data_IF_460611715127
#
_entry.id   IF_460611715127
#
_cell.length_a   1.000
_cell.length_b   1.000
_cell.length_c   1.000
_cell.angle_alpha   90.00
_cell.angle_beta   90.00
_cell.angle_gamma   90.00
#
_symmetry.space_group_name_H-M   'P 1'
#
loop_
_entity.id
_entity.type
_entity.pdbx_description
1 polymer ?
#
# COMPACT_ATOMS: atom_id res chain seq x y z
N UNK A 1 -36.23 24.04 5.03
CA UNK A 1 -35.24 24.94 5.90
C UNK A 1 -33.69 24.28 4.86
N UNK A 2 -33.62 25.27 4.14
CA UNK A 2 -32.40 25.58 3.06
C UNK A 2 -31.25 24.54 4.00
N UNK A 3 -30.58 23.84 3.59
CA UNK A 3 -29.45 23.44 4.23
C UNK A 3 -28.54 24.53 3.02
N UNK A 4 -27.72 25.42 3.93
CA UNK A 4 -27.28 26.03 2.74
C UNK A 4 -25.70 25.45 2.02
N UNK A 5 -25.58 25.24 1.22
CA UNK A 5 -24.24 24.57 0.05
C UNK A 5 -23.23 24.31 0.75
N UNK A 6 -22.95 25.50 1.99
CA UNK A 6 -21.34 25.27 2.88
C UNK A 6 -21.89 23.89 3.71
N UNK A 7 -23.08 23.80 4.36
CA UNK A 7 -23.59 22.84 4.87
C UNK A 7 -23.28 21.40 4.49
N UNK A 8 -23.77 21.09 3.09
CA UNK A 8 -24.15 19.77 2.48
C UNK A 8 -22.31 20.05 2.19
N UNK A 9 -21.57 20.64 1.68
CA UNK A 9 -20.28 20.13 1.80
C UNK A 9 -19.52 19.83 2.32
N UNK A 10 -19.80 19.96 3.86
CA UNK A 10 -19.60 19.54 5.25
C UNK A 10 -19.66 17.96 5.39
N UNK A 11 -20.69 18.13 4.94
CA UNK A 11 -21.54 16.65 4.95
C UNK A 11 -20.61 15.65 3.88
N UNK A 12 -20.63 16.08 2.60
CA UNK A 12 -19.64 15.57 1.69
C UNK A 12 -18.79 15.27 2.27
N UNK A 13 -17.92 16.30 2.53
CA UNK A 13 -16.32 16.05 3.23
C UNK A 13 -16.24 14.75 4.84
N UNK A 14 -17.06 15.24 5.61
CA UNK A 14 -17.26 14.23 6.02
C UNK A 14 -17.34 12.60 5.76
N UNK A 15 -18.13 12.59 4.93
CA UNK A 15 -18.36 11.09 4.67
C UNK A 15 -16.63 10.62 3.25
N UNK A 16 -16.09 11.44 2.95
CA UNK A 16 -14.91 11.32 1.94
C UNK A 16 -13.69 10.92 2.81
N UNK A 17 -13.90 11.86 4.58
CA UNK A 17 -12.91 11.66 5.45
C UNK A 17 -12.83 9.66 5.79
N UNK A 18 -14.31 9.51 5.94
CA UNK A 18 -14.20 8.09 6.38
C UNK A 18 -13.84 7.22 5.17
N UNK A 19 -13.24 7.41 3.95
CA UNK A 19 -12.69 6.59 2.79
C UNK A 19 -11.26 6.76 2.88
N UNK A 20 -10.29 5.95 3.25
CA UNK A 20 -8.80 6.15 3.34
C UNK A 20 -8.07 6.65 1.77
N UNK A 21 -8.78 6.19 0.45
CA UNK A 21 -8.11 6.81 -0.85
C UNK A 21 -8.46 8.19 -0.94
N UNK A 22 -9.59 9.08 -0.19
CA UNK A 22 -9.96 10.39 -0.70
C UNK A 22 -9.90 11.13 0.63
N UNK A 23 -9.26 10.53 1.75
CA UNK A 23 -8.60 11.19 3.32
C UNK A 23 -8.10 12.74 2.80
N UNK A 24 -6.81 12.40 2.15
CA UNK A 24 -5.98 13.76 1.80
C UNK A 24 -6.80 14.67 1.23
N UNK A 25 -7.50 14.13 -0.29
CA UNK A 25 -8.22 14.78 -1.19
C UNK A 25 -9.18 16.15 -0.34
N UNK A 26 -9.64 15.16 0.60
CA UNK A 26 -11.04 15.33 1.74
C UNK A 26 -10.29 16.88 2.75
N UNK A 27 -9.05 16.43 3.65
CA UNK A 27 -8.12 17.06 4.02
C UNK A 27 -8.12 18.73 3.47
N UNK A 28 -7.52 18.49 2.20
CA UNK A 28 -7.27 19.79 1.25
C UNK A 28 -8.68 20.52 1.36
N UNK A 29 -9.80 19.76 0.61
CA UNK A 29 -11.03 20.51 0.52
C UNK A 29 -11.60 20.91 2.09
N UNK A 30 -11.26 20.31 3.01
CA UNK A 30 -11.60 21.29 4.41
C UNK A 30 -10.46 22.39 4.88
N UNK A 31 -9.21 22.16 4.36
CA UNK A 31 -8.62 23.78 4.26
C UNK A 31 -8.83 24.50 3.66
N UNK A 32 -9.25 24.28 2.62
CA UNK A 32 -9.76 25.47 1.21
C UNK A 32 -11.05 26.08 2.05
N UNK A 33 -12.07 25.24 2.93
CA UNK A 33 -13.42 25.91 3.45
C UNK A 33 -12.90 26.83 4.41
N UNK A 34 -11.76 26.29 5.39
CA UNK A 34 -11.24 26.95 6.58
C UNK A 34 -10.88 28.53 5.94
N UNK A 35 -10.13 28.83 4.78
CA UNK A 35 -9.81 29.49 4.40
C UNK A 35 -10.73 30.28 3.56
N UNK A 36 -11.66 29.91 3.20
CA UNK A 36 -12.92 31.00 2.43
C UNK A 36 -13.72 31.78 4.03
N UNK A 37 -14.63 33.02 3.14
CA UNK A 37 -15.08 33.65 4.04
C UNK A 37 -16.08 33.04 4.45
N UNK A 38 -16.64 31.88 3.95
CA UNK A 38 -17.85 31.03 4.82
C UNK A 38 -17.42 30.26 5.95
N UNK A 39 -15.80 30.18 6.26
CA UNK A 39 -15.79 29.51 7.51
C UNK A 39 -16.16 29.94 8.75
N UNK A 40 -15.87 31.10 9.13
CA UNK A 40 -16.54 31.98 10.59
C UNK A 40 -17.89 31.45 10.73
N UNK A 41 -18.75 31.59 9.84
CA UNK A 41 -20.16 31.06 9.58
C UNK A 41 -20.32 29.69 10.29
N UNK A 42 -19.62 28.46 9.91
CA UNK A 42 -19.84 27.55 10.25
C UNK A 42 -18.43 27.07 10.97
N UNK A 43 -17.69 27.55 11.54
CA UNK A 43 -16.76 27.50 12.83
C UNK A 43 -16.65 25.73 13.67
N UNK A 44 -17.88 26.17 13.94
CA UNK A 44 -18.14 24.96 14.94
C UNK A 44 -18.40 23.73 14.45
N UNK A 45 -18.65 23.87 13.20
CA UNK A 45 -19.34 22.26 12.32
C UNK A 45 -18.02 21.77 12.01
N UNK A 46 -17.24 23.22 11.06
CA UNK A 46 -15.86 22.92 10.54
C UNK A 46 -15.17 22.00 11.16
N UNK A 47 -15.16 22.66 13.10
CA UNK A 47 -14.21 22.39 14.25
C UNK A 47 -14.46 20.66 14.83
N UNK A 48 -15.76 20.26 14.24
CA UNK A 48 -16.12 19.13 14.61
C UNK A 48 -15.71 17.99 13.42
N UNK A 49 -15.51 18.14 12.45
CA UNK A 49 -15.59 17.28 11.32
C UNK A 49 -13.43 17.35 11.46
N UNK A 50 -12.81 18.44 12.06
CA UNK A 50 -11.64 18.20 12.15
C UNK A 50 -11.08 17.68 13.43
N UNK A 51 -12.33 17.62 14.45
CA UNK A 51 -12.09 16.60 15.47
C UNK A 51 -12.15 14.55 15.15
N UNK A 52 -13.39 14.88 14.20
CA UNK A 52 -13.07 13.37 13.43
C UNK A 52 -12.01 12.99 12.71
N UNK A 53 -11.43 14.22 12.08
CA UNK A 53 -10.46 13.78 11.23
C UNK A 53 -8.98 13.64 11.87
N UNK A 54 -8.92 14.13 13.02
CA UNK A 54 -7.79 13.65 14.22
C UNK A 54 -8.03 12.60 14.60
N UNK A 55 -9.83 12.61 15.24
CA UNK A 55 -10.12 11.06 15.64
C UNK A 55 -9.36 9.39 14.48
N UNK A 56 -9.59 9.93 12.99
CA UNK A 56 -9.17 8.88 12.35
C UNK A 56 -7.57 8.62 12.16
N UNK A 57 -7.08 9.08 12.27
CA UNK A 57 -5.44 10.04 12.47
C UNK A 57 -5.10 8.74 13.69
N UNK A 58 -5.13 8.98 14.82
CA UNK A 58 -4.91 8.05 15.77
C UNK A 58 -5.50 6.97 15.66
N UNK A 59 -6.72 6.39 15.10
CA UNK A 59 -7.04 4.78 15.21
C UNK A 59 -6.96 4.30 13.75
N UNK A 60 -7.01 5.15 12.55
CA UNK A 60 -7.11 4.13 11.42
C UNK A 60 -6.10 4.76 10.07
N UNK A 61 -5.48 5.98 10.34
CA UNK A 61 -4.35 6.61 9.01
C UNK A 61 -3.57 7.11 9.71
N UNK A 62 -2.22 5.99 9.87
CA UNK A 62 -1.27 5.82 10.65
C UNK A 62 -0.38 6.12 10.01
N UNK A 63 -0.02 5.96 8.91
CA UNK A 63 0.66 6.40 7.80
C UNK A 63 1.26 7.99 7.58
N UNK A 64 2.29 8.30 7.96
CA UNK A 64 3.19 9.34 7.47
C UNK A 64 2.35 10.64 6.57
N UNK A 65 2.24 10.17 5.47
CA UNK A 65 1.37 11.25 4.31
C UNK A 65 0.15 11.28 5.29
N UNK A 66 -0.37 10.87 5.86
CA UNK A 66 -2.17 11.07 6.54
C UNK A 66 -1.49 12.34 7.80
N UNK A 67 -0.47 11.85 8.44
CA UNK A 67 -0.66 12.40 9.82
C UNK A 67 0.23 13.95 8.83
N UNK A 68 0.86 14.17 7.92
CA UNK A 68 1.36 15.00 7.29
C UNK A 68 0.42 16.21 6.69
N UNK A 69 -0.60 15.69 6.02
CA UNK A 69 -2.12 15.95 5.78
C UNK A 69 -3.06 16.55 6.73
N UNK A 70 -2.88 15.64 7.99
CA UNK A 70 -3.59 15.53 9.05
C UNK A 70 -3.19 17.44 10.04
N UNK A 71 -1.96 17.38 10.02
CA UNK A 71 -1.03 18.69 10.38
C UNK A 71 -1.39 19.75 9.86
N UNK A 72 -0.96 19.57 8.63
CA UNK A 72 -1.77 21.16 7.51
C UNK A 72 -3.02 21.70 7.81
N UNK A 73 -4.21 20.36 8.13
CA UNK A 73 -5.40 20.72 8.51
C UNK A 73 -5.69 21.45 9.95
N UNK A 74 -4.75 21.11 10.86
CA UNK A 74 -5.05 21.62 12.26
C UNK A 74 -4.39 22.91 12.16
N UNK A 75 -3.37 23.10 11.45
CA UNK A 75 -3.06 24.15 11.48
C UNK A 75 -3.91 25.63 11.00
N UNK A 76 -4.41 25.08 9.87
CA UNK A 76 -5.43 25.78 8.97
C UNK A 76 -6.90 26.15 9.77
N UNK A 77 -6.99 24.92 10.67
CA UNK A 77 -8.36 25.44 11.55
C UNK A 77 -7.97 26.48 12.39
N UNK A 78 -6.75 26.60 13.23
CA UNK A 78 -6.29 27.65 13.83
C UNK A 78 -7.39 28.48 13.39
N UNK A 79 -7.48 28.87 12.52
CA UNK A 79 -7.85 30.67 12.08
C UNK A 79 -9.71 30.42 12.56
N UNK A 80 -10.03 29.27 12.40
CA UNK A 80 -11.53 29.53 12.58
C UNK A 80 -11.95 28.94 14.90
N UNK A 81 -10.69 29.00 15.30
CA UNK A 81 -10.74 28.52 16.74
C UNK A 81 -11.27 30.34 17.91
N UNK A 82 -12.06 30.64 17.94
CA UNK A 82 -12.69 31.22 18.22
C UNK A 82 -12.17 31.54 19.95
N UNK A 83 -12.92 30.26 21.10
CA UNK A 83 -12.64 30.03 21.57
C UNK A 83 -11.12 29.70 22.30
N UNK A 84 -10.73 30.10 23.52
CA UNK A 84 -9.50 29.78 24.06
C UNK A 84 -9.24 28.01 24.18
N UNK A 85 -10.34 27.34 24.58
CA UNK A 85 -10.61 25.71 24.31
C UNK A 85 -10.21 25.23 23.30
N UNK A 86 -11.10 25.58 22.29
CA UNK A 86 -10.89 25.35 20.90
C UNK A 86 -8.69 25.11 20.47
N UNK A 87 -8.84 26.44 20.46
CA UNK A 87 -7.02 26.95 20.32
C UNK A 87 -6.43 26.03 21.32
N UNK A 88 -6.37 25.79 22.61
CA UNK A 88 -5.92 24.79 23.31
C UNK A 88 -5.55 23.86 22.56
N UNK A 89 -6.89 22.36 22.05
CA UNK A 89 -7.22 21.01 21.50
C UNK A 89 -6.84 21.38 19.96
N UNK A 90 -6.72 22.33 19.36
CA UNK A 90 -5.87 22.43 18.47
C UNK A 90 -4.13 22.45 18.38
N UNK A 91 -3.82 23.15 19.38
CA UNK A 91 -2.20 22.96 20.14
C UNK A 91 -2.24 21.74 20.15
N UNK A 92 -2.69 21.28 21.03
CA UNK A 92 -2.49 19.52 21.50
C UNK A 92 -2.11 18.72 20.56
N UNK A 93 -2.96 18.97 19.01
CA UNK A 93 -3.84 17.99 17.89
C UNK A 93 -2.23 18.20 17.04
N UNK A 94 -1.76 19.18 17.23
CA UNK A 94 -0.38 19.80 16.17
C UNK A 94 0.64 18.85 16.96
N UNK A 95 0.67 19.22 18.30
CA UNK A 95 1.98 18.70 18.77
C UNK A 95 1.86 17.17 18.42
N UNK A 96 0.69 16.17 18.43
CA UNK A 96 0.61 15.25 18.64
C UNK A 96 0.72 14.96 17.07
N UNK A 97 0.38 15.34 16.29
CA UNK A 97 1.02 15.38 14.86
C UNK A 97 2.78 15.08 14.68
N UNK A 98 3.43 16.31 15.43
CA UNK A 98 4.49 16.66 15.48
C UNK A 98 5.40 15.87 15.80
N UNK A 99 5.01 15.23 16.93
CA UNK A 99 5.61 13.80 17.79
C UNK A 99 5.61 13.08 16.81
N UNK A 100 4.62 12.37 16.28
CA UNK A 100 4.35 11.43 15.21
C UNK A 100 4.96 11.64 14.00
N UNK A 101 5.55 12.77 13.62
CA UNK A 101 6.45 12.98 12.17
C UNK A 101 8.03 13.38 12.73
N UNK A 102 8.57 13.56 14.36
CA UNK A 102 9.70 13.41 14.72
C UNK A 102 10.14 15.13 14.69
N UNK A 103 9.16 15.86 14.47
CA UNK A 103 9.74 17.60 14.29
C UNK A 103 9.11 17.79 16.06
N UNK A 104 10.44 17.83 16.61
CA UNK A 104 10.02 18.37 18.15
C UNK A 104 11.04 19.68 17.95
N UNK A 105 10.14 21.00 18.44
CA UNK A 105 11.11 21.81 18.09
C UNK A 105 11.93 21.92 19.27
N UNK A 106 12.99 21.85 19.46
CA UNK A 106 14.02 21.68 21.40
C UNK A 106 14.39 23.47 20.81
N UNK A 107 14.10 24.26 22.14
CA UNK A 107 14.45 25.43 22.39
C UNK A 107 15.59 25.54 23.09
N UNK A 108 16.97 26.16 22.34
CA UNK A 108 17.97 26.50 23.33
C UNK A 108 19.31 26.00 22.71
N UNK A 109 19.76 26.64 22.08
CA UNK A 109 21.57 27.63 21.52
C UNK A 109 22.19 26.42 21.74
N UNK A 110 23.58 26.80 20.47
CA UNK A 110 25.02 26.26 20.11
C UNK A 110 25.20 24.80 19.40
N UNK A 111 25.36 24.68 18.00
CA UNK A 111 26.31 24.20 17.24
C UNK A 111 25.73 23.28 16.39
N UNK A 112 26.01 23.71 15.07
CA UNK A 112 25.89 22.33 13.94
C UNK A 112 26.81 21.05 14.16
N UNK A 113 26.51 19.98 12.88
CA UNK A 113 25.76 19.36 12.56
C UNK A 113 24.76 18.78 12.68
N UNK A 114 23.09 18.60 11.68
CA UNK A 114 22.69 17.35 11.92
C UNK A 114 23.00 16.56 10.65
N UNK A 115 22.98 15.20 11.69
CA UNK A 115 22.99 14.11 11.36
C UNK A 115 23.42 13.08 12.22
N UNK A 116 22.04 12.95 13.10
CA UNK A 116 22.08 11.82 14.25
C UNK A 116 20.80 12.15 14.89
N UNK A 117 19.64 12.18 14.38
CA UNK A 117 18.19 12.42 15.56
C UNK A 117 17.29 11.24 15.29
N UNK A 118 17.72 10.12 14.36
CA UNK A 118 16.69 9.11 14.20
C UNK A 118 16.65 7.84 15.11
N UNK A 119 17.61 7.96 15.94
CA UNK A 119 17.65 6.66 16.65
C UNK A 119 16.96 6.60 18.39
N UNK A 120 15.96 7.38 18.59
CA UNK A 120 15.62 8.07 19.32
C UNK A 120 14.48 7.23 19.94
N UNK A 121 13.88 5.92 20.19
CA UNK A 121 12.74 4.92 20.65
C UNK A 121 13.71 4.02 20.66
N UNK A 122 13.83 4.06 22.56
CA UNK A 122 14.93 3.25 23.22
C UNK A 122 14.88 1.60 23.16
N UNK A 123 15.07 1.04 22.74
CA UNK A 123 15.34 -0.62 23.11
C UNK A 123 16.21 -0.55 24.54
N UNK A 124 15.16 -1.46 25.48
CA UNK A 124 15.74 -1.59 26.61
C UNK A 124 16.63 -3.13 26.58
N UNK A 125 17.65 -3.10 25.99
CA UNK A 125 18.62 -4.09 26.80
C UNK A 125 20.41 -3.04 26.94
N UNK A 126 20.43 -2.79 27.50
CA UNK A 126 22.14 -2.70 28.05
C UNK A 126 23.01 -3.75 27.56
N UNK A 127 23.45 -4.29 26.37
CA UNK A 127 24.50 -4.80 26.16
C UNK A 127 25.40 -3.65 25.28
N UNK A 128 26.68 -3.31 25.87
CA UNK A 128 27.83 -2.77 25.13
C UNK A 128 28.28 -3.37 23.57
N UNK A 129 28.37 -3.11 22.55
CA UNK A 129 29.25 -3.37 21.56
C UNK A 129 29.89 -2.02 20.54
N UNK A 130 30.79 -2.09 21.05
CA UNK A 130 31.49 -0.99 20.80
C UNK A 130 31.31 -0.13 18.91
N UNK A 131 31.42 0.91 19.43
CA UNK A 131 31.50 2.09 18.21
C UNK A 131 31.87 1.51 17.01
N UNK A 132 30.94 1.60 15.74
CA UNK A 132 32.09 1.82 14.25
C UNK A 132 31.34 0.56 13.56
N UNK A 133 30.02 0.33 12.93
CA UNK A 133 29.73 0.09 11.74
C UNK A 133 29.00 1.18 11.24
N UNK A 134 29.96 1.59 9.74
CA UNK A 134 29.55 1.86 8.65
C UNK A 134 27.95 1.62 8.22
N UNK A 135 26.84 2.45 7.90
CA UNK A 135 25.78 1.56 7.32
C UNK A 135 26.00 1.32 6.25
N UNK A 136 25.83 -0.37 6.02
CA UNK A 136 25.71 -0.69 4.36
C UNK A 136 25.29 -0.05 3.58
N UNK A 137 26.08 0.19 2.32
CA UNK A 137 25.79 0.91 1.48
C UNK A 137 24.82 0.82 1.13
N UNK A 138 23.52 1.90 0.55
CA UNK A 138 22.20 1.69 -0.13
C UNK A 138 22.71 0.79 -1.62
N UNK A 139 21.62 0.21 -1.83
CA UNK A 139 21.71 -0.61 -3.14
C UNK A 139 21.47 0.07 -4.24
N UNK A 140 22.68 0.31 -4.93
CA UNK A 140 22.91 1.46 -5.97
C UNK A 140 22.47 1.02 -7.41
N UNK A 141 20.96 1.65 -8.39
CA UNK A 141 20.52 1.21 -9.22
C UNK A 141 18.81 0.85 -8.94
N UNK A 142 18.68 1.48 -7.79
CA UNK A 142 17.13 1.84 -7.61
C UNK A 142 16.12 2.64 -8.79
N UNK A 143 15.02 2.19 -8.78
CA UNK A 143 14.20 3.88 -9.41
C UNK A 143 14.59 5.07 -9.50
N UNK A 144 15.02 5.32 -7.73
CA UNK A 144 15.19 6.65 -7.64
C UNK A 144 16.53 7.29 -8.30
N UNK A 145 17.35 6.62 -8.03
CA UNK A 145 18.89 6.63 -8.86
C UNK A 145 18.80 7.20 -10.17
N UNK A 146 18.01 5.99 -11.31
CA UNK A 146 17.75 6.65 -12.23
C UNK A 146 16.49 7.30 -13.02
N UNK A 147 15.99 7.84 -11.84
CA UNK A 147 15.11 9.22 -11.63
C UNK A 147 16.22 10.27 -11.91
N UNK A 148 17.12 9.91 -10.48
CA UNK A 148 17.93 10.99 -10.46
C UNK A 148 19.29 11.15 -11.87
N UNK A 149 19.11 10.26 -12.40
CA UNK A 149 20.55 10.51 -13.56
C UNK A 149 19.52 10.79 -14.53
N UNK A 150 18.70 10.18 -14.31
CA UNK A 150 17.71 10.87 -16.33
C UNK A 150 17.30 12.43 -15.95
N UNK A 151 17.07 12.87 -14.80
CA UNK A 151 16.75 14.33 -13.96
C UNK A 151 18.02 14.70 -14.71
N UNK A 152 19.30 14.64 -14.39
CA UNK A 152 20.29 15.40 -14.29
C UNK A 152 21.00 15.00 -15.92
N UNK A 153 20.67 14.57 -16.84
CA UNK A 153 20.50 14.19 -17.69
C UNK A 153 19.85 15.71 -18.62
N UNK A 154 18.63 15.51 -18.07
CA UNK A 154 17.80 16.81 -18.90
C UNK A 154 17.68 17.37 -18.63
N UNK A 155 18.68 18.24 -17.60
CA UNK A 155 19.45 19.27 -17.07
C UNK A 155 20.58 19.75 -17.84
N UNK A 156 21.45 18.87 -17.99
CA UNK A 156 22.81 19.17 -19.02
C UNK A 156 22.10 19.30 -20.02
N UNK A 157 20.98 18.59 -20.80
CA UNK A 157 20.82 19.05 -22.38
C UNK A 157 19.85 19.68 -22.58
N UNK A 158 19.50 20.80 -21.03
CA UNK A 158 18.88 22.21 -21.38
C UNK A 158 19.52 23.41 -21.28
N UNK A 159 21.15 23.13 -20.44
CA UNK A 159 21.57 23.86 -19.90
C UNK A 159 23.03 24.33 -21.50
N UNK A 160 22.82 22.93 -22.41
CA UNK A 160 23.79 23.14 -23.61
C UNK A 160 23.01 23.92 -24.66
N UNK A 161 21.71 24.24 -24.56
CA UNK A 161 20.53 25.04 -25.43
C UNK A 161 20.42 26.45 -24.37
N UNK A 162 20.89 27.16 -24.65
CA UNK A 162 21.16 28.34 -23.87
C UNK A 162 19.89 29.57 -24.75
N UNK A 163 18.36 29.36 -24.13
CA UNK A 163 17.34 29.44 -24.43
C UNK A 163 16.58 30.42 -23.73
N UNK A 164 16.61 31.46 -23.15
CA UNK A 164 15.61 32.02 -21.43
C UNK A 164 14.37 32.25 -22.86
N UNK A 165 13.41 31.29 -22.50
CA UNK A 165 12.01 32.03 -22.41
C UNK A 165 11.06 31.73 -23.54
N UNK A 166 10.14 30.59 -22.92
CA UNK A 166 9.04 30.97 -23.83
C UNK A 166 8.09 30.09 -23.47
N UNK A 167 6.27 30.19 -22.90
CA UNK A 167 5.46 29.52 -22.91
C UNK A 167 5.04 28.23 -23.67
N UNK A 168 4.60 27.02 -22.70
CA UNK A 168 4.53 25.99 -23.91
C UNK A 168 3.07 26.11 -24.11
N UNK A 169 2.86 26.44 -25.24
CA UNK A 169 1.67 26.33 -26.61
C UNK A 169 1.71 25.05 -27.04
N UNK A 170 0.78 24.40 -27.67
CA UNK A 170 0.77 23.01 -28.03
C UNK A 170 0.70 22.91 -29.47
N UNK A 171 1.70 23.25 -30.14
CA UNK A 171 1.88 22.07 -31.44
C UNK A 171 2.93 21.32 -31.42
N UNK A 172 2.06 20.23 -32.38
CA UNK A 172 3.60 19.03 -32.39
C UNK A 172 4.35 19.33 -33.70
N UNK A 173 4.82 19.73 -33.00
CA UNK A 173 6.62 20.13 -33.85
C UNK A 173 7.35 18.85 -34.06
N UNK A 174 7.76 18.14 -35.54
CA UNK A 174 8.37 17.03 -36.02
C UNK A 174 9.95 17.21 -35.29
N UNK A 175 10.47 17.84 -34.74
CA UNK A 175 11.42 17.82 -33.92
C UNK A 175 11.18 17.15 -32.56
N UNK A 176 10.05 17.33 -32.00
CA UNK A 176 9.74 16.20 -30.80
C UNK A 176 9.41 14.90 -31.29
N UNK A 177 8.67 14.98 -32.45
CA UNK A 177 8.83 13.23 -32.88
C UNK A 177 10.62 12.75 -32.80
N UNK A 178 11.15 13.46 -33.68
CA UNK A 178 12.89 12.86 -33.64
C UNK A 178 13.42 12.76 -32.13
N UNK A 179 13.13 13.67 -31.44
CA UNK A 179 13.54 13.53 -29.75
C UNK A 179 13.05 12.54 -29.32
N UNK A 180 11.55 12.48 -29.53
CA UNK A 180 10.85 11.20 -29.13
C UNK A 180 11.45 9.63 -29.65
N UNK A 181 11.89 9.65 -30.85
CA UNK A 181 12.81 8.98 -31.24
C UNK A 181 14.45 8.18 -30.99
N UNK A 182 14.35 9.16 -30.95
CA UNK A 182 15.98 9.18 -29.75
C UNK A 182 16.10 8.95 -28.61
N UNK A 183 14.89 9.27 -27.80
CA UNK A 183 14.69 8.77 -26.63
C UNK A 183 14.20 7.18 -26.47
N UNK A 184 13.55 6.73 -27.58
CA UNK A 184 13.31 5.21 -27.73
C UNK A 184 14.47 4.07 -27.53
N UNK A 185 15.35 4.55 -29.08
CA UNK A 185 16.37 4.38 -28.95
C UNK A 185 17.42 4.58 -27.68
N UNK A 186 17.96 5.42 -27.00
CA UNK A 186 18.32 4.98 -25.94
C UNK A 186 17.72 4.11 -24.86
N UNK A 187 16.26 4.26 -24.87
CA UNK A 187 15.91 3.28 -23.68
C UNK A 187 16.17 2.24 -24.66
N UNK A 188 16.43 1.61 -25.86
CA UNK A 188 16.96 0.25 -26.29
C UNK A 188 18.00 -0.18 -25.95
N UNK A 189 19.01 0.93 -25.94
CA UNK A 189 20.11 0.89 -26.60
C UNK A 189 20.71 1.13 -25.14
N UNK A 190 20.08 1.30 -23.67
CA UNK A 190 20.54 1.47 -22.47
C UNK A 190 19.92 0.02 -21.82
N UNK A 191 19.46 -0.71 -22.60
CA UNK A 191 19.33 -2.61 -21.81
C UNK A 191 18.19 -2.74 -21.14
N UNK A 192 17.41 -1.32 -20.98
CA UNK A 192 16.58 -0.80 -19.49
C UNK A 192 15.60 -2.90 -19.47
N UNK A 193 15.14 -2.89 -20.36
CA UNK A 193 14.22 -4.18 -20.55
C UNK A 193 15.00 -5.30 -20.33
N UNK A 194 16.81 -5.86 -20.77
CA UNK A 194 17.29 -7.04 -20.09
C UNK A 194 17.92 -7.25 -18.73
N UNK A 195 18.12 -5.76 -18.32
CA UNK A 195 17.79 -5.17 -16.71
C UNK A 195 16.78 -5.47 -15.89
N UNK A 196 15.62 -5.19 -16.37
CA UNK A 196 14.47 -5.65 -15.23
C UNK A 196 14.60 -6.93 -15.46
N UNK A 197 14.38 -7.50 -16.82
CA UNK A 197 14.33 -9.08 -16.89
C UNK A 197 15.02 -9.47 -15.98
N UNK A 198 16.64 -8.93 -15.94
CA UNK A 198 17.54 -9.69 -15.24
C UNK A 198 17.55 -9.39 -13.33
N UNK A 199 16.92 -8.02 -13.19
CA UNK A 199 16.10 -7.73 -11.76
C UNK A 199 15.74 -8.52 -11.49
N UNK A 200 14.59 -9.09 -12.19
CA UNK A 200 12.93 -9.74 -12.03
C UNK A 200 13.73 -11.57 -11.80
N UNK A 201 15.06 -12.11 -12.56
CA UNK A 201 15.36 -13.22 -12.56
C UNK A 201 16.06 -13.21 -11.21
N UNK A 202 16.99 -12.24 -10.19
CA UNK A 202 17.56 -11.99 -9.43
C UNK A 202 16.58 -11.95 -8.36
N UNK A 203 15.57 -11.63 -8.58
CA UNK A 203 14.50 -11.35 -7.40
C UNK A 203 14.09 -12.84 -7.29
N UNK A 204 14.10 -13.75 -8.08
CA UNK A 204 13.46 -15.06 -8.81
C UNK A 204 12.14 -15.11 -8.99
N UNK A 205 11.56 -14.15 -9.50
CA UNK A 205 10.27 -13.81 -10.11
C UNK A 205 10.82 -14.56 -11.49
N UNK A 206 10.25 -15.86 -11.72
CA UNK A 206 9.99 -16.39 -12.53
C UNK A 206 9.56 -15.93 -14.10
N UNK A 207 10.04 -15.33 -15.13
CA UNK A 207 9.27 -15.24 -15.97
C UNK A 207 7.77 -16.72 -16.44
N UNK A 208 6.90 -16.35 -16.11
CA UNK A 208 5.56 -16.98 -15.87
C UNK A 208 5.23 -17.41 -14.39
N UNK A 209 4.42 -17.36 -13.83
CA UNK A 209 4.27 -16.51 -12.46
C UNK A 209 3.91 -18.05 -11.93
N UNK A 210 3.09 -18.66 -10.70
CA UNK A 210 3.25 -20.35 -9.95
C UNK A 210 3.42 -21.41 -10.89
N UNK A 211 4.15 -21.91 -10.73
CA UNK A 211 4.28 -23.43 -11.33
C UNK A 211 2.82 -24.31 -11.32
N UNK A 212 2.95 -24.81 -12.43
CA UNK A 212 1.54 -25.80 -12.35
C UNK A 212 1.43 -26.72 -11.00
N UNK A 213 0.13 -27.18 -10.51
CA UNK A 213 -0.29 -28.17 -9.16
C UNK A 213 0.90 -29.13 -9.75
N UNK A 214 1.25 -30.14 -8.73
CA UNK A 214 1.59 -31.98 -8.59
C UNK A 214 1.13 -32.73 -9.55
N UNK A 215 1.19 -33.26 -10.77
CA UNK A 215 0.34 -34.36 -11.05
C UNK A 215 -0.33 -35.27 -9.81
N UNK A 216 0.54 -35.36 -9.51
CA UNK A 216 0.18 -36.18 -7.82
C UNK A 216 -0.82 -35.67 -7.54
N UNK A 217 -0.75 -34.18 -6.75
CA UNK A 217 -2.13 -33.41 -5.96
C UNK A 217 -3.00 -33.27 -6.78
N UNK A 218 -3.17 -33.25 -8.13
CA UNK A 218 -4.05 -33.12 -8.46
C UNK A 218 -4.90 -34.72 -8.56
N UNK A 219 -4.01 -35.69 -8.74
CA UNK A 219 -5.36 -37.14 -8.85
C UNK A 219 -5.40 -37.19 -7.49
N UNK A 220 -4.70 -36.59 -6.16
CA UNK A 220 -4.85 -36.59 -4.71
C UNK A 220 -6.68 -36.04 -4.52
N UNK A 221 -6.42 -34.83 -5.48
CA UNK A 221 -8.25 -34.05 -4.90
C UNK A 221 -9.45 -35.27 -4.97
N UNK A 222 -10.08 -34.83 -3.84
CA UNK A 222 -10.98 -35.80 -3.60
C UNK A 222 -12.29 -36.07 -4.73
N UNK A 223 -12.70 -36.64 -5.42
CA UNK A 223 -13.89 -36.81 -7.01
C UNK A 223 -14.85 -37.97 -6.17
N UNK A 224 -16.18 -37.05 -6.26
CA UNK A 224 -17.73 -37.73 -5.44
C UNK A 224 -18.50 -37.05 -6.61
N UNK A 225 -19.22 -37.65 -7.02
CA UNK A 225 -20.50 -38.38 -7.30
C UNK A 225 -21.61 -36.93 -6.25
N UNK A 226 -22.30 -35.75 -6.45
CA UNK A 226 -22.98 -35.02 -5.82
C UNK A 226 -23.96 -35.53 -5.49
N UNK A 227 -24.18 -35.87 -4.11
CA UNK A 227 -25.35 -36.46 -3.56
C UNK A 227 -26.49 -34.67 -3.30
N UNK A 228 -27.68 -35.06 -3.26
CA UNK A 228 -28.35 -33.73 -2.79
C UNK A 228 -28.57 -33.17 -1.50
N UNK A 229 -27.66 -34.55 -0.43
CA UNK A 229 -27.17 -33.82 0.57
C UNK A 229 -26.12 -32.70 0.67
N UNK A 230 -25.29 -33.28 -0.13
CA UNK A 230 -23.87 -32.76 -0.26
C UNK A 230 -24.20 -31.27 -1.18
N UNK A 231 -24.78 -31.02 -1.72
CA UNK A 231 -25.68 -30.03 -2.84
C UNK A 231 -25.83 -29.21 -1.75
N UNK A 232 -26.59 -29.77 -0.69
CA UNK A 232 -27.30 -28.69 0.55
C UNK A 232 -26.28 -28.05 1.34
N UNK A 233 -25.27 -29.01 1.39
CA UNK A 233 -24.23 -28.02 2.41
C UNK A 233 -23.53 -27.46 1.60
N UNK A 234 -23.17 -27.46 0.36
CA UNK A 234 -22.12 -26.54 -0.70
C UNK A 234 -22.80 -25.23 -0.77
N UNK A 235 -24.26 -24.68 -0.24
CA UNK A 235 -24.76 -23.54 -1.39
C UNK A 235 -26.14 -23.78 -1.51
N UNK A 236 -26.69 -25.14 -1.64
CA UNK A 236 -28.40 -25.33 -2.20
C UNK A 236 -28.44 -24.85 -3.76
N UNK A 237 -29.75 -25.25 -4.03
CA UNK A 237 -29.69 -25.49 -5.33
C UNK A 237 -30.02 -23.74 -6.26
N UNK A 238 -28.19 -24.22 -6.80
CA UNK A 238 -28.09 -22.66 -7.21
C UNK A 238 -26.02 -22.96 -7.20
N UNK A 239 -25.75 -23.93 -6.88
CA UNK A 239 -24.25 -24.02 -7.05
C UNK A 239 -23.47 -24.03 -8.31
N UNK A 240 -22.71 -23.00 -8.65
CA UNK A 240 -22.16 -22.84 -9.96
C UNK A 240 -21.28 -23.57 -10.30
N UNK A 241 -20.50 -23.79 -10.93
CA UNK A 241 -18.82 -24.39 -11.14
C UNK A 241 -18.56 -22.50 -11.39
N UNK A 242 -17.28 -22.10 -10.84
CA UNK A 242 -16.93 -20.80 -11.15
C UNK A 242 -15.84 -20.77 -12.50
N UNK A 243 -15.96 -21.87 -13.55
CA UNK A 243 -14.61 -22.17 -14.36
C UNK A 243 -15.52 -22.26 -15.37
N UNK A 244 -16.92 -22.71 -15.62
CA UNK A 244 -17.42 -23.12 -16.95
C UNK A 244 -18.70 -22.21 -16.38
N UNK A 245 -19.39 -21.87 -15.39
CA UNK A 245 -20.66 -21.01 -14.95
C UNK A 245 -21.99 -21.42 -15.16
N UNK A 246 -21.80 -23.42 -15.11
CA UNK A 246 -22.71 -24.03 -15.23
C UNK A 246 -23.31 -24.78 -13.55
N UNK A 247 -24.46 -24.24 -13.56
CA UNK A 247 -25.09 -25.08 -12.38
C UNK A 247 -24.83 -26.40 -12.11
N UNK A 248 -24.09 -26.81 -10.60
CA UNK A 248 -23.89 -28.08 -10.65
C UNK A 248 -25.53 -29.13 -10.23
N UNK A 249 -25.51 -29.99 -10.60
CA UNK A 249 -26.43 -31.19 -10.11
C UNK A 249 -26.01 -32.12 -9.21
N UNK A 250 -27.06 -32.67 -8.55
CA UNK A 250 -27.10 -33.85 -8.02
C UNK A 250 -26.94 -35.28 -9.06
N UNK A 251 -25.78 -35.77 -8.84
CA UNK A 251 -25.59 -37.02 -10.09
C UNK A 251 -24.12 -36.80 -10.58
N UNK A 252 -23.81 -35.52 -10.61
CA UNK A 252 -22.60 -35.04 -11.22
C UNK A 252 -21.48 -35.58 -10.41
N UNK A 253 -20.55 -35.63 -11.92
CA UNK A 253 -18.84 -36.16 -11.18
C UNK A 253 -18.53 -34.64 -10.58
N UNK A 254 -17.95 -34.81 -9.47
CA UNK A 254 -17.43 -33.52 -8.91
C UNK A 254 -15.89 -33.33 -8.54
N UNK A 255 -15.68 -32.49 -8.35
CA UNK A 255 -13.80 -32.16 -7.75
C UNK A 255 -13.86 -31.29 -7.07
N UNK A 256 -13.26 -31.29 -5.39
CA UNK A 256 -13.46 -30.58 -4.36
C UNK A 256 -11.87 -30.51 -4.35
N UNK A 257 -11.67 -29.37 -4.38
CA UNK A 257 -10.30 -28.09 -3.51
C UNK A 257 -10.15 -28.59 -2.12
N UNK A 258 -9.06 -28.82 -1.61
CA UNK A 258 -9.00 -29.00 -0.15
C UNK A 258 -8.84 -27.76 1.04
N UNK A 259 -8.95 -26.77 0.08
CA UNK A 259 -9.12 -25.31 0.70
C UNK A 259 -10.35 -24.88 1.43
N UNK A 260 -11.36 -25.44 0.61
CA UNK A 260 -12.83 -25.05 1.57
C UNK A 260 -13.89 -26.29 0.98
N UNK A 261 -14.30 -27.05 1.54
CA UNK A 261 -15.35 -28.02 1.63
C UNK A 261 -16.46 -27.35 0.36
N UNK A 262 -16.74 -26.26 0.15
CA UNK A 262 -17.71 -25.31 -0.86
C UNK A 262 -17.04 -25.29 -2.03
N UNK A 263 -15.98 -25.43 -1.96
CA UNK A 263 -15.22 -24.94 -3.59
C UNK A 263 -15.13 -26.62 -4.67
N UNK A 264 -15.84 -26.25 -5.33
CA UNK A 264 -16.47 -27.86 -6.11
C UNK A 264 -16.63 -27.23 -7.29
N UNK A 265 -15.55 -28.14 -8.14
CA UNK A 265 -15.44 -28.16 -10.14
C UNK A 265 -16.32 -29.43 -10.70
N UNK A 266 -16.60 -29.51 -12.03
CA UNK A 266 -16.27 -29.94 -12.68
C UNK A 266 -14.63 -30.72 -13.21
N UNK A 267 -14.60 -31.91 -12.79
CA UNK A 267 -13.24 -32.56 -13.06
C UNK A 267 -12.69 -32.27 -14.28
N UNK A 268 -13.28 -32.24 -15.63
CA UNK A 268 -12.65 -31.53 -17.12
C UNK A 268 -12.55 -30.32 -16.99
N UNK A 269 -13.50 -29.14 -16.25
CA UNK A 269 -13.17 -27.75 -16.18
C UNK A 269 -12.15 -27.45 -15.19
N UNK A 270 -11.68 -28.18 -13.99
CA UNK A 270 -10.84 -27.88 -13.19
C UNK A 270 -9.16 -28.36 -13.61
N UNK A 271 -9.06 -29.15 -14.16
CA UNK A 271 -8.20 -30.24 -14.72
C UNK A 271 -6.94 -28.87 -15.58
N UNK A 272 -7.65 -28.41 -16.74
CA UNK A 272 -6.72 -27.81 -17.60
C UNK A 272 -6.44 -26.38 -17.12
N UNK A 273 -7.32 -25.73 -16.13
CA UNK A 273 -6.56 -24.96 -14.50
C UNK A 273 -5.74 -25.71 -14.19
N UNK A 274 -5.95 -26.72 -13.66
CA UNK A 274 -4.08 -27.07 -12.63
C UNK A 274 -3.05 -27.00 -13.64
N UNK A 275 -3.41 -27.54 -14.55
CA UNK A 275 -2.14 -27.52 -16.02
C UNK A 275 -1.77 -26.30 -16.05
N UNK A 276 -2.27 -25.16 -16.03
CA UNK A 276 -1.30 -24.11 -16.03
C UNK A 276 -0.90 -23.33 -14.63
N UNK A 277 -1.87 -23.45 -13.54
CA UNK A 277 -2.03 -22.44 -12.54
C UNK A 277 -1.81 -23.86 -11.00
N UNK A 278 -1.46 -23.66 -9.92
CA UNK A 278 -1.19 -23.94 -8.58
C UNK A 278 -2.52 -24.13 -7.95
N UNK A 279 -3.12 -22.60 -8.33
CA UNK A 279 -4.20 -22.34 -6.96
C UNK A 279 -5.55 -22.13 -7.57
N UNK A 280 -6.38 -22.09 -5.92
CA UNK A 280 -8.05 -22.61 -6.80
C UNK A 280 -8.28 -21.43 -7.38
N UNK A 281 -9.48 -21.12 -8.34
CA UNK A 281 -9.78 -20.20 -8.89
C UNK A 281 -10.79 -19.28 -7.93
N UNK A 282 -11.10 -20.09 -6.66
CA UNK A 282 -12.08 -18.82 -5.65
C UNK A 282 -10.76 -18.23 -4.66
N UNK A 283 -10.40 -18.80 -3.98
CA UNK A 283 -9.68 -18.52 -2.81
C UNK A 283 -8.18 -18.28 -2.96
N UNK A 284 -7.14 -18.40 -4.09
CA UNK A 284 -6.46 -18.71 -4.76
C UNK A 284 -5.17 -19.13 -3.50
N UNK A 285 -6.05 -20.33 -3.03
CA UNK A 285 -5.46 -21.60 -1.98
C UNK A 285 -4.34 -21.95 -2.99
N UNK A 286 -3.03 -22.62 -2.71
CA UNK A 286 -1.98 -22.81 -3.76
C UNK A 286 -2.31 -24.62 -3.49
N UNK A 287 -2.09 -25.40 -4.20
CA UNK A 287 -1.70 -27.04 -4.20
C UNK A 287 -0.07 -27.28 -4.12
N UNK A 288 0.63 -28.32 -3.93
CA UNK A 288 1.58 -28.23 -3.79
C UNK A 288 2.12 -28.92 -5.70
N UNK A 289 3.33 -28.34 -5.83
CA UNK A 289 3.43 -28.39 -7.36
C UNK A 289 5.32 -29.05 -7.23
N UNK A 290 5.23 -29.83 -8.56
CA UNK A 290 6.07 -30.94 -9.05
C UNK A 290 8.01 -29.93 -8.95
N UNK A 291 7.84 -28.63 -9.02
CA UNK A 291 8.86 -27.97 -8.26
C UNK A 291 9.77 -27.46 -7.77
N UNK A 292 11.08 -28.65 -7.21
CA UNK A 292 11.65 -28.47 -5.43
C UNK A 292 11.77 -27.02 -5.30
N UNK A 293 12.36 -26.40 -6.34
CA UNK A 293 13.48 -24.94 -6.16
C UNK A 293 11.62 -23.95 -5.70
N UNK A 294 10.82 -23.60 -6.15
CA UNK A 294 9.43 -22.91 -5.95
C UNK A 294 9.02 -23.49 -4.56
N UNK A 295 8.83 -24.82 -4.21
CA UNK A 295 8.67 -25.52 -2.80
C UNK A 295 9.88 -25.12 -1.72
N UNK A 296 11.07 -25.01 -1.82
CA UNK A 296 11.76 -24.55 -1.14
C UNK A 296 12.14 -23.14 -0.39
N UNK A 297 11.87 -22.64 -1.87
CA UNK A 297 11.86 -20.55 -1.91
C UNK A 297 10.58 -20.45 -1.02
N UNK A 298 9.32 -21.16 -0.94
CA UNK A 298 8.16 -21.01 -0.70
C UNK A 298 8.17 -21.49 0.67
N UNK A 299 8.81 -21.96 0.80
CA UNK A 299 8.96 -22.97 2.80
C UNK A 299 9.81 -22.13 3.39
N UNK A 300 10.77 -21.33 2.77
CA UNK A 300 12.27 -20.34 3.11
C UNK A 300 11.15 -19.18 4.00
N UNK A 301 10.43 -18.87 2.54
CA UNK A 301 9.41 -17.27 2.73
C UNK A 301 8.70 -17.55 4.25
N UNK A 302 8.00 -18.42 4.25
CA UNK A 302 6.96 -19.23 5.05
C UNK A 302 7.88 -18.95 6.82
N UNK A 303 8.83 -19.82 6.58
CA UNK A 303 9.74 -19.98 7.82
C UNK A 303 9.94 -18.28 8.41
N UNK A 304 10.64 -17.13 7.62
CA UNK A 304 11.15 -15.91 7.73
C UNK A 304 10.13 -15.51 8.63
N UNK A 305 8.13 -15.72 7.88
CA UNK A 305 7.53 -15.03 7.86
C UNK A 305 6.87 -15.37 9.44
N UNK A 306 6.87 -16.87 9.94
CA UNK A 306 6.69 -17.06 11.37
C UNK A 306 7.80 -16.66 11.81
N UNK A 307 8.68 -16.50 11.99
CA UNK A 307 9.94 -16.35 12.66
C UNK A 307 9.34 -14.38 13.01
N UNK A 308 9.52 -13.67 12.27
CA UNK A 308 8.72 -12.54 12.03
C UNK A 308 7.58 -12.05 12.87
N UNK A 309 6.37 -13.18 12.74
CA UNK A 309 4.94 -13.17 13.77
C UNK A 309 5.55 -13.54 14.93
N UNK A 310 6.58 -13.89 15.42
CA UNK A 310 7.28 -14.51 16.68
C UNK A 310 7.32 -13.59 17.22
N UNK A 311 8.67 -12.99 16.14
CA UNK A 311 8.85 -11.58 17.08
C UNK A 311 8.24 -10.62 17.64
N UNK A 312 7.22 -10.24 16.54
CA UNK A 312 6.08 -9.74 16.80
C UNK A 312 5.13 -10.19 18.17
N UNK A 313 4.98 -11.21 17.97
CA UNK A 313 4.52 -11.89 19.16
C UNK A 313 5.07 -11.98 21.21
N UNK A 314 6.75 -11.76 20.29
CA UNK A 314 7.08 -11.79 21.59
C UNK A 314 7.05 -10.49 22.38
N UNK A 315 7.08 -9.55 21.37
CA UNK A 315 7.03 -8.05 21.73
C UNK A 315 5.39 -7.89 22.21
N UNK A 316 4.52 -8.37 22.40
CA UNK A 316 3.55 -8.79 22.79
C UNK A 316 3.00 -9.45 24.43
N UNK A 317 3.57 -10.44 24.50
CA UNK A 317 3.35 -11.00 25.69
C UNK A 317 4.09 -10.95 27.01
N UNK A 318 4.52 -9.33 27.43
CA UNK A 318 5.15 -9.10 28.74
C UNK A 318 4.01 -8.85 29.48
N UNK A 319 3.34 -9.72 29.76
CA UNK A 319 2.86 -9.51 30.92
C UNK A 319 3.47 -10.65 32.43
N UNK A 320 3.75 -10.03 33.00
CA UNK A 320 4.40 -10.14 34.11
C UNK A 320 4.09 -11.75 34.77
N UNK A 321 5.44 -12.24 34.37
CA UNK A 321 5.59 -13.48 35.77
C UNK A 321 5.95 -12.99 37.10
N UNK A 322 5.27 -12.49 38.07
CA UNK A 322 5.74 -12.61 39.26
C UNK A 322 6.20 -13.87 40.03
N UNK A 323 7.39 -14.37 40.07
CA UNK A 323 7.56 -15.01 41.83
C UNK A 323 7.83 -14.22 43.01
#
# INVERSE_FOLDING_TARGET
MVVSAAHQQLLDIRSRLAKRATFEQATSDLIALCCASGGLELADAVLEVVDRAFTLLKTRYTAVPFWQSGRKLMRAAQVLATTTEQRSKLASYIHECDECLGDVPTSSDAGEPAAAAAAARGYLFEGQLSTADEAPPRPRGGLEDILSLLATQARTAAEQQGEAGAEPGLAFDEARVLEAARLQQALEDAGLEEALLASMAENGERPGGPPPAAKTAVKALVREVLTDERLHQIGGPGVQCAVCREDLKVGDEVQIMPCNDSHVYHPPCLAPWLTAHNSCPVCRFELPTDDTVYERRKEREKIEAEDRKGADNALSHNEFMYI
#
